data_IF_017239817858
#
_entry.id   IF_017239817858
#
_cell.length_a   1.000
_cell.length_b   1.000
_cell.length_c   1.000
_cell.angle_alpha   90.00
_cell.angle_beta   90.00
_cell.angle_gamma   90.00
#
_symmetry.space_group_name_H-M   'P 1'
#
loop_
_entity.id
_entity.type
_entity.pdbx_description
1 polymer ?
#
# COMPACT_ATOMS: atom_id res chain seq x y z
N UNK A 1 54.67 -32.82 -17.67
CA UNK A 1 53.46 -32.91 -18.27
C UNK A 1 52.71 -31.92 -17.94
N UNK A 2 52.02 -31.08 -19.02
CA UNK A 2 51.09 -29.48 -18.52
C UNK A 2 51.68 -28.56 -17.87
N UNK A 3 51.59 -27.04 -18.52
CA UNK A 3 51.21 -26.45 -19.00
C UNK A 3 50.27 -26.17 -17.81
N UNK A 4 50.37 -24.99 -17.52
CA UNK A 4 49.93 -23.73 -16.67
C UNK A 4 50.22 -22.47 -16.88
N UNK A 5 49.93 -21.85 -18.44
CA UNK A 5 49.15 -20.94 -17.90
C UNK A 5 48.52 -20.29 -16.65
N UNK A 6 49.29 -19.38 -15.84
CA UNK A 6 49.21 -18.69 -14.89
C UNK A 6 50.46 -17.75 -14.99
N UNK A 7 50.66 -17.10 -16.58
CA UNK A 7 51.36 -16.28 -16.42
C UNK A 7 50.88 -14.91 -16.62
N UNK A 8 50.15 -13.87 -15.67
CA UNK A 8 49.17 -13.89 -15.83
C UNK A 8 49.33 -12.57 -14.79
N UNK A 9 50.00 -12.16 -13.84
CA UNK A 9 51.07 -11.26 -13.31
C UNK A 9 52.35 -11.60 -12.91
N UNK A 10 53.71 -10.84 -13.57
CA UNK A 10 54.67 -10.62 -13.87
C UNK A 10 54.43 -9.16 -12.44
N UNK A 11 55.27 -9.29 -11.37
CA UNK A 11 55.00 -8.63 -10.47
C UNK A 11 56.50 -7.68 -10.73
N UNK A 12 56.10 -6.56 -11.70
CA UNK A 12 56.93 -5.48 -12.37
C UNK A 12 57.67 -5.25 -11.04
N UNK A 13 59.13 -5.27 -10.93
CA UNK A 13 60.01 -5.38 -9.76
C UNK A 13 60.87 -3.92 -10.05
N UNK A 14 59.82 -2.40 -10.02
CA UNK A 14 60.32 -1.30 -10.02
C UNK A 14 60.18 -1.16 -8.29
N UNK A 15 60.62 -0.65 -7.79
CA UNK A 15 60.93 -0.77 -5.78
C UNK A 15 59.90 0.33 -5.40
N UNK A 16 59.45 1.32 -6.40
CA UNK A 16 58.90 2.44 -5.93
C UNK A 16 57.33 3.03 -6.19
N UNK A 17 56.71 2.05 -7.07
CA UNK A 17 54.90 2.56 -7.58
C UNK A 17 54.24 2.06 -7.08
N UNK A 18 54.24 0.63 -6.55
CA UNK A 18 53.17 -0.18 -6.81
C UNK A 18 52.69 -0.82 -5.05
N UNK A 19 53.35 -1.01 -4.13
CA UNK A 19 53.42 -1.27 -2.74
C UNK A 19 52.77 -0.14 -1.60
N UNK A 20 52.70 0.77 -1.63
CA UNK A 20 52.14 1.13 -0.78
C UNK A 20 50.78 1.87 -1.84
N UNK A 21 49.81 0.98 -2.38
CA UNK A 21 48.00 1.89 -2.01
C UNK A 21 48.06 1.13 -0.26
N UNK A 22 48.28 2.36 0.56
CA UNK A 22 48.52 2.22 1.76
C UNK A 22 47.36 1.43 2.13
N UNK A 23 47.82 0.59 3.52
CA UNK A 23 46.62 -0.43 4.07
C UNK A 23 45.57 0.57 4.57
N UNK A 24 45.65 1.88 4.80
CA UNK A 24 44.31 2.70 5.02
C UNK A 24 43.56 2.33 3.89
N UNK A 25 44.23 2.65 2.83
CA UNK A 25 43.64 3.14 1.52
C UNK A 25 42.45 1.81 0.75
N UNK A 26 43.05 0.87 1.60
CA UNK A 26 42.70 -0.84 1.25
C UNK A 26 41.45 -0.96 2.18
N UNK A 27 41.59 -0.61 3.86
CA UNK A 27 40.71 -0.33 4.54
C UNK A 27 39.41 0.36 4.25
N UNK A 28 39.67 1.54 4.14
CA UNK A 28 38.90 2.81 3.16
C UNK A 28 37.98 2.02 2.02
N UNK A 29 38.51 1.38 1.13
CA UNK A 29 37.78 0.52 -0.02
C UNK A 29 36.75 -0.08 0.68
N UNK A 30 37.31 -1.25 1.55
CA UNK A 30 36.90 -2.44 1.65
C UNK A 30 35.36 -2.14 3.18
N UNK A 31 35.81 -0.74 3.31
CA UNK A 31 34.83 -0.18 4.54
C UNK A 31 33.65 0.39 3.47
N UNK A 32 34.10 1.26 2.68
CA UNK A 32 32.99 1.96 1.25
C UNK A 32 32.26 0.48 0.52
N UNK A 33 32.86 -0.53 0.32
CA UNK A 33 32.24 -1.80 -0.32
C UNK A 33 31.27 -2.60 0.59
N UNK A 34 31.74 -2.53 1.98
CA UNK A 34 30.61 -3.09 2.96
C UNK A 34 29.55 -2.40 3.05
N UNK A 35 29.56 -1.27 3.23
CA UNK A 35 29.22 -0.03 3.46
C UNK A 35 27.83 0.24 1.73
N UNK A 36 28.26 0.10 1.39
CA UNK A 36 27.75 0.48 -0.48
C UNK A 36 27.04 -1.64 -1.01
N UNK A 37 27.24 -2.62 -0.41
CA UNK A 37 26.77 -3.50 -0.07
C UNK A 37 25.05 -3.60 1.04
N UNK A 38 25.31 -2.93 2.11
CA UNK A 38 24.44 -2.82 3.01
C UNK A 38 23.59 -2.33 2.66
N UNK A 39 24.05 -0.42 2.40
CA UNK A 39 23.28 0.06 1.49
C UNK A 39 22.63 -0.62 0.10
N UNK A 40 22.84 -1.39 -0.67
CA UNK A 40 21.93 -1.59 -1.71
C UNK A 40 21.13 -2.95 -1.27
N UNK A 41 20.90 -3.51 0.32
CA UNK A 41 20.32 -4.45 0.59
C UNK A 41 18.87 -4.11 1.05
N UNK A 42 19.10 -2.52 1.42
CA UNK A 42 19.17 -1.90 1.99
C UNK A 42 17.84 -1.42 1.48
N UNK A 43 18.36 -0.37 0.53
CA UNK A 43 17.32 0.33 -0.77
C UNK A 43 16.49 -0.34 -1.04
N UNK A 44 17.17 -1.96 -1.90
CA UNK A 44 16.50 -3.13 -2.60
C UNK A 44 15.07 -2.97 -1.32
N UNK A 45 14.97 -3.43 -0.31
CA UNK A 45 14.26 -3.79 0.66
C UNK A 45 12.97 -2.44 0.71
N UNK A 46 13.60 -1.07 1.07
CA UNK A 46 12.95 0.16 0.63
C UNK A 46 12.12 0.09 -0.61
N UNK A 47 12.63 0.29 -1.55
CA UNK A 47 12.31 0.17 -3.14
C UNK A 47 11.15 -0.97 -3.64
N UNK A 48 11.01 -2.10 -3.38
CA UNK A 48 9.75 -3.22 -3.39
C UNK A 48 8.64 -2.76 -2.15
N UNK A 49 9.31 -2.17 -1.20
CA UNK A 49 7.99 -2.32 -0.31
C UNK A 49 7.07 -1.31 -0.53
N UNK A 50 8.07 0.02 -0.91
CA UNK A 50 7.29 1.07 -1.59
C UNK A 50 6.58 1.18 -2.77
N UNK A 51 6.89 0.35 -3.57
CA UNK A 51 6.61 -0.36 -4.96
C UNK A 51 5.05 -0.46 -4.76
N UNK A 52 4.89 -1.27 -3.93
CA UNK A 52 4.53 -2.58 -3.43
C UNK A 52 2.65 -1.63 -2.54
N UNK A 53 3.39 -0.65 -1.99
CA UNK A 53 2.44 0.38 -1.42
C UNK A 53 2.00 1.30 -2.83
N UNK A 54 2.57 1.93 -3.76
CA UNK A 54 2.35 2.80 -4.30
C UNK A 54 1.54 2.07 -5.29
N UNK A 55 1.44 0.65 -5.58
CA UNK A 55 0.17 -0.22 -6.24
C UNK A 55 -1.08 -0.43 -5.43
N UNK A 56 -0.86 -0.73 -4.09
CA UNK A 56 -2.08 -0.67 -3.14
C UNK A 56 -2.52 0.45 -3.18
N UNK A 57 -2.07 1.55 -3.09
CA UNK A 57 -2.54 2.35 -1.82
C UNK A 57 -3.56 3.12 -2.69
N UNK A 58 -3.66 3.25 -4.14
CA UNK A 58 -4.74 3.83 -4.78
C UNK A 58 -6.17 3.05 -5.11
N UNK A 59 -6.02 1.77 -5.16
CA UNK A 59 -7.01 1.22 -4.64
C UNK A 59 -7.99 0.93 -3.63
N UNK A 60 -7.12 0.42 -2.86
CA UNK A 60 -7.73 0.74 -1.49
C UNK A 60 -8.16 2.14 -0.83
N UNK A 61 -7.88 3.34 -1.41
CA UNK A 61 -8.06 5.09 -0.99
C UNK A 61 -9.64 4.96 -2.09
N UNK A 62 -9.53 4.34 -3.13
CA UNK A 62 -10.91 4.67 -3.97
C UNK A 62 -12.22 3.76 -2.72
N UNK A 63 -11.56 2.91 -2.58
CA UNK A 63 -12.35 1.96 -1.90
C UNK A 63 -13.00 2.42 -0.20
N UNK A 64 -11.72 3.03 0.21
CA UNK A 64 -11.91 3.69 1.64
C UNK A 64 -13.23 4.97 1.18
N UNK A 65 -13.02 5.85 0.22
CA UNK A 65 -14.14 6.95 0.00
C UNK A 65 -15.48 6.68 -0.62
N UNK A 66 -15.55 5.07 -1.12
CA UNK A 66 -17.04 4.42 -1.11
C UNK A 66 -17.28 4.46 0.07
N UNK A 67 -16.50 3.37 0.69
CA UNK A 67 -17.27 3.20 2.32
C UNK A 67 -17.48 4.14 3.25
N UNK A 68 -16.83 5.45 3.19
CA UNK A 68 -16.81 6.55 3.81
C UNK A 68 -18.56 7.39 3.33
N UNK A 69 -18.49 7.69 1.82
CA UNK A 69 -20.04 8.09 1.66
C UNK A 69 -21.06 7.02 2.13
N UNK A 70 -21.10 6.20 2.01
CA UNK A 70 -22.17 5.09 2.57
C UNK A 70 -22.25 5.10 4.25
N UNK A 71 -21.21 5.16 4.88
CA UNK A 71 -21.21 5.33 6.72
C UNK A 71 -21.53 7.11 6.86
N UNK A 72 -21.32 8.04 6.15
CA UNK A 72 -21.62 9.19 6.17
C UNK A 72 -22.69 9.52 6.16
N UNK A 73 -23.60 8.89 5.10
CA UNK A 73 -24.99 9.23 4.72
C UNK A 73 -25.60 8.86 5.62
N UNK A 74 -25.73 7.29 6.25
CA UNK A 74 -26.60 6.62 7.10
C UNK A 74 -26.06 6.98 8.44
N UNK A 75 -24.89 8.00 8.62
CA UNK A 75 -24.98 8.48 10.09
C UNK A 75 -25.71 9.97 9.29
N UNK A 76 -25.55 10.93 8.82
CA UNK A 76 -26.56 12.12 8.29
C UNK A 76 -27.79 11.37 8.66
N UNK A 77 -28.46 10.41 8.20
CA UNK A 77 -30.09 9.88 8.17
C UNK A 77 -30.02 9.45 10.04
N UNK A 78 -28.87 9.01 10.53
CA UNK A 78 -29.48 8.51 12.20
C UNK A 78 -29.57 9.81 12.61
N UNK A 79 -28.43 10.88 12.15
CA UNK A 79 -29.14 12.13 13.01
C UNK A 79 -30.03 12.77 12.89
N UNK A 80 -30.73 12.78 11.54
CA UNK A 80 -32.12 13.81 11.49
C UNK A 80 -33.27 12.92 12.03
N UNK A 81 -33.28 11.43 11.86
CA UNK A 81 -34.25 10.31 11.96
C UNK A 81 -34.16 9.29 13.08
N UNK A 82 -33.23 9.43 13.56
CA UNK A 82 -32.75 8.23 14.44
C UNK A 82 -33.61 7.89 15.67
N UNK A 83 -34.40 9.21 16.15
CA UNK A 83 -35.42 8.85 17.48
C UNK A 83 -36.91 8.83 17.16
N UNK A 84 -36.88 8.62 15.55
CA UNK A 84 -37.99 8.16 15.10
C UNK A 84 -37.95 6.59 14.53
N UNK A 85 -37.32 6.33 13.97
CA UNK A 85 -37.00 4.69 13.62
C UNK A 85 -35.57 3.59 13.83
N UNK A 86 -35.67 3.34 15.17
CA UNK A 86 -34.82 2.29 15.35
C UNK A 86 -34.09 1.63 14.52
N UNK A 87 -34.44 0.88 13.80
CA UNK A 87 -34.05 -0.17 12.44
C UNK A 87 -33.18 0.74 11.90
N UNK A 88 -32.80 2.01 11.47
CA UNK A 88 -31.92 2.63 10.76
C UNK A 88 -30.68 2.57 11.66
N UNK A 89 -30.65 3.10 13.19
CA UNK A 89 -29.72 2.71 14.27
C UNK A 89 -29.07 1.76 14.11
N UNK A 90 -29.92 -0.18 14.21
CA UNK A 90 -29.62 -0.80 14.10
C UNK A 90 -28.93 -0.92 12.81
N UNK A 91 -29.31 -0.53 11.78
CA UNK A 91 -28.81 -0.84 10.44
C UNK A 91 -27.33 -0.10 10.22
N UNK A 92 -27.59 1.38 10.75
CA UNK A 92 -25.99 2.06 11.06
C UNK A 92 -25.01 1.12 11.87
N UNK A 93 -25.36 0.72 12.98
CA UNK A 93 -24.32 -0.19 14.12
C UNK A 93 -23.42 -1.56 13.32
N UNK A 94 -24.71 -2.32 12.06
CA UNK A 94 -24.41 -3.41 11.46
C UNK A 94 -23.44 -2.93 10.72
N UNK A 95 -23.78 -1.78 9.86
CA UNK A 95 -22.96 -1.11 8.76
C UNK A 95 -21.52 -1.20 8.90
N UNK A 96 -21.49 -0.23 10.99
CA UNK A 96 -20.02 -0.03 10.96
C UNK A 96 -19.27 -1.18 11.15
N UNK A 97 -20.10 -2.16 11.82
CA UNK A 97 -19.47 -3.46 11.98
C UNK A 97 -18.50 -3.92 10.94
N UNK A 98 -19.17 -3.92 9.96
CA UNK A 98 -19.36 -4.76 8.70
C UNK A 98 -18.38 -3.83 8.01
N UNK A 99 -18.35 -2.55 7.47
CA UNK A 99 -17.49 -1.85 6.77
C UNK A 99 -16.74 -1.22 7.55
N UNK A 100 -16.05 -1.38 8.78
CA UNK A 100 -14.92 -1.51 9.45
C UNK A 100 -13.53 -2.20 8.48
N UNK A 101 -12.92 -0.96 8.71
CA UNK A 101 -11.60 -1.08 7.21
C UNK A 101 -10.83 -2.47 7.39
N UNK A 102 -10.64 -3.11 8.24
CA UNK A 102 -10.24 -4.59 8.52
C UNK A 102 -10.74 -5.52 7.88
N UNK A 103 -11.88 -5.39 7.77
CA UNK A 103 -12.74 -6.49 6.91
C UNK A 103 -13.02 -6.10 5.81
N UNK A 104 -13.09 -5.19 5.34
CA UNK A 104 -13.30 -4.40 3.63
C UNK A 104 -12.03 -4.74 2.77
N UNK A 105 -10.63 -4.07 3.99
CA UNK A 105 -9.32 -4.32 3.24
C UNK A 105 -8.93 -5.70 3.60
N UNK A 106 -9.51 -6.85 3.61
CA UNK A 106 -9.13 -8.14 4.32
C UNK A 106 -8.14 -8.96 3.25
N UNK A 107 -7.24 -9.85 3.33
CA UNK A 107 -6.46 -10.42 2.61
C UNK A 107 -7.00 -10.96 1.52
N UNK A 108 -8.39 -12.11 2.24
CA UNK A 108 -9.47 -12.41 1.41
C UNK A 108 -10.08 -12.12 0.02
N UNK A 109 -9.51 -10.58 0.08
CA UNK A 109 -10.19 -9.91 -1.23
C UNK A 109 -9.03 -9.28 -2.17
N UNK A 110 -8.40 -9.59 -1.82
CA UNK A 110 -7.10 -9.26 -2.73
C UNK A 110 -6.34 -10.63 -3.39
N UNK A 111 -6.04 -10.39 -4.44
CA UNK A 111 -5.56 -11.76 -4.95
C UNK A 111 -3.62 -10.58 -4.65
N UNK A 112 -2.97 -12.05 -5.02
CA UNK A 112 -1.15 -11.92 -4.77
C UNK A 112 -0.91 -11.06 -5.42
N UNK A 113 -1.18 -10.22 -6.64
CA UNK A 113 -0.92 -9.13 -7.32
C UNK A 113 -1.74 -7.96 -6.68
N UNK A 114 -2.08 -7.78 -5.31
CA UNK A 114 -3.10 -6.67 -4.59
C UNK A 114 -4.21 -6.10 -5.87
N UNK A 115 -4.07 -7.13 -6.90
CA UNK A 115 -5.64 -6.26 -7.82
C UNK A 115 -6.65 -6.76 -7.08
N UNK A 116 -7.91 -6.37 -7.89
CA UNK A 116 -9.29 -6.23 -7.33
C UNK A 116 -9.80 -7.75 -8.63
N UNK A 117 -9.52 -8.79 -8.47
CA UNK A 117 -10.48 -10.14 -9.42
C UNK A 117 -11.76 -10.04 -9.72
N UNK A 118 -12.55 -8.87 -8.53
CA UNK A 118 -13.56 -9.07 -8.73
C UNK A 118 -13.68 -7.53 -8.34
N UNK A 119 -14.23 -6.57 -9.64
CA UNK A 119 -14.89 -5.08 -9.34
C UNK A 119 -15.59 -4.30 -8.58
N UNK A 120 -15.99 -5.73 -7.80
CA UNK A 120 -17.29 -5.49 -6.91
C UNK A 120 -16.87 -6.45 -5.34
N UNK A 121 -16.20 -5.51 -4.29
CA UNK A 121 -17.26 -5.75 -3.29
C UNK A 121 -18.59 -5.78 -2.88
N UNK A 122 -18.76 -7.35 -3.16
CA UNK A 122 -20.17 -7.94 -3.26
C UNK A 122 -21.39 -6.63 -1.17
N UNK A 123 -20.05 -6.80 -0.36
CA UNK A 123 -20.77 -6.17 0.83
C UNK A 123 -20.96 -4.83 0.54
N UNK A 124 -19.99 -4.01 -0.47
CA UNK A 124 -20.06 -2.42 -0.43
C UNK A 124 -21.14 -2.38 -1.31
N UNK A 125 -21.45 -3.17 -2.41
CA UNK A 125 -22.75 -2.74 -3.06
C UNK A 125 -23.64 -2.94 -2.60
N UNK A 126 -23.73 -3.82 -1.75
CA UNK A 126 -25.58 -4.11 -0.86
C UNK A 126 -25.63 -3.57 0.04
N UNK A 127 -24.27 -2.96 0.63
CA UNK A 127 -24.57 -1.78 1.67
C UNK A 127 -25.18 -0.12 1.07
N UNK A 128 -24.24 -0.25 -0.50
CA UNK A 128 -24.84 0.82 -1.38
C UNK A 128 -26.33 1.01 -1.55
N UNK A 129 -26.81 -0.28 -2.33
CA UNK A 129 -28.27 -0.36 -2.37
C UNK A 129 -28.94 -0.26 -1.63
N UNK A 130 -28.84 -0.58 -0.39
CA UNK A 130 -29.94 -0.01 1.21
C UNK A 130 -29.39 1.28 1.57
N UNK A 131 -28.45 1.85 1.21
CA UNK A 131 -28.31 3.35 1.62
C UNK A 131 -29.45 4.32 0.35
N UNK A 132 -29.17 3.42 -0.41
CA UNK A 132 -29.94 4.36 -2.11
C UNK A 132 -31.68 4.44 -1.55
N UNK A 133 -32.00 2.84 -1.06
CA UNK A 133 -33.30 2.69 -0.35
C UNK A 133 -33.84 3.58 0.55
N UNK A 134 -32.73 4.40 1.34
CA UNK A 134 -33.12 4.66 2.64
C UNK A 134 -32.68 6.14 1.97
N UNK A 135 -32.03 6.58 1.00
CA UNK A 135 -32.32 8.16 0.67
C UNK A 135 -33.63 8.43 -0.07
N UNK A 136 -33.79 7.27 -0.69
CA UNK A 136 -35.33 7.58 -1.36
C UNK A 136 -36.62 7.37 -0.67
N UNK A 137 -36.08 6.77 0.57
CA UNK A 137 -37.49 6.62 1.54
C UNK A 137 -37.60 8.05 1.93
N UNK A 138 -36.22 8.78 2.60
CA UNK A 138 -36.49 10.13 3.12
C UNK A 138 -36.31 11.02 2.24
N UNK A 139 -36.17 10.98 0.92
CA UNK A 139 -36.60 11.78 -0.10
C UNK A 139 -35.59 13.13 0.16
N UNK A 140 -33.77 12.88 0.15
CA UNK A 140 -33.34 13.64 0.86
C UNK A 140 -32.43 14.04 -0.71
N UNK A 141 -32.70 14.89 -1.18
CA UNK A 141 -32.75 15.47 -2.33
C UNK A 141 -30.94 16.05 -2.35
N UNK A 142 -29.99 15.08 -1.83
CA UNK A 142 -28.60 15.76 -2.54
C UNK A 142 -28.28 16.55 -3.77
N UNK A 143 -29.01 17.75 -3.71
CA UNK A 143 -28.21 18.45 -4.66
C UNK A 143 -26.72 18.63 -4.87
N UNK A 144 -26.29 17.99 -5.74
CA UNK A 144 -24.95 18.39 -5.86
C UNK A 144 -24.65 20.04 -6.33
N UNK A 145 -24.01 20.23 -5.34
CA UNK A 145 -23.31 22.14 -5.73
C UNK A 145 -22.52 21.44 -5.93
N UNK A 146 -22.25 21.50 -7.90
CA UNK A 146 -21.44 21.47 -8.26
C UNK A 146 -21.28 22.90 -8.85
N UNK A 147 -20.40 23.49 -7.89
CA UNK A 147 -20.65 25.10 -8.09
C UNK A 147 -19.01 25.46 -7.05
N UNK A 148 -18.08 25.35 -7.33
CA UNK A 148 -16.67 26.20 -7.57
C UNK A 148 -15.27 25.79 -8.03
#
# INVERSE_FOLDING_TARGET
>A
MADFLDDVFEPDTSPDAGREMSLDLMKVRDAHNKRGYLDGIVSSKEVNLQQGFNAGFPTGALLGVRVGNIIGRLQGLDYMYGSIDDELREKYKMAQKELKINNVLSKSSFDPDFELKDEKHQRVDEWEKITKQFLEKYNVNTKKSDDK
#
